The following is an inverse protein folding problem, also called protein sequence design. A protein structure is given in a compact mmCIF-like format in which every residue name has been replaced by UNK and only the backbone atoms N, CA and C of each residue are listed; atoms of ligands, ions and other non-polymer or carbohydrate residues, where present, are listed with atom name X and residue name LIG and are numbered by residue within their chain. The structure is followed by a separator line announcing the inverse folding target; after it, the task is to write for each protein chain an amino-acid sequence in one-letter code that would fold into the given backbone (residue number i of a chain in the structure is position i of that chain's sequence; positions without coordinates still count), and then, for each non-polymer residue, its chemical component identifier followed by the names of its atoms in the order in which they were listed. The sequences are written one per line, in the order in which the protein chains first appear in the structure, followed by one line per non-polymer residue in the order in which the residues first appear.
data_IF_493916190572
#
_entry.id   IF_493916190572
#
_cell.length_a   1.000
_cell.length_b   1.000
_cell.length_c   1.000
_cell.angle_alpha   90.00
_cell.angle_beta   90.00
_cell.angle_gamma   90.00
#
_symmetry.space_group_name_H-M   'P 1'
#
loop_
_entity.id
_entity.type
_entity.pdbx_description
1 polymer ?
#
# COMPACT_ATOMS: atom_id res chain seq x y z
N UNK A 1 21.94 -4.58 -19.67
CA UNK A 1 21.68 -3.38 -18.63
C UNK A 1 20.04 -3.45 -17.97
N UNK A 2 20.05 -3.82 -16.62
CA UNK A 2 18.67 -3.93 -15.71
C UNK A 2 18.41 -2.26 -15.22
N UNK A 3 17.91 -1.73 -15.69
CA UNK A 3 16.91 -1.00 -15.04
C UNK A 3 15.52 -0.40 -14.55
N UNK A 4 15.61 -0.15 -13.89
CA UNK A 4 13.82 0.17 -13.18
C UNK A 4 12.93 0.88 -13.54
N UNK A 5 12.23 0.44 -14.51
CA UNK A 5 11.29 1.50 -15.41
C UNK A 5 9.63 1.56 -14.53
N UNK A 6 9.88 2.71 -14.52
CA UNK A 6 8.16 3.15 -13.67
C UNK A 6 6.84 3.01 -15.01
N UNK A 7 6.14 2.44 -14.92
CA UNK A 7 5.37 1.94 -15.78
C UNK A 7 3.92 1.86 -15.63
N UNK A 8 3.99 3.47 -14.86
CA UNK A 8 2.41 3.63 -14.34
C UNK A 8 2.53 4.91 -13.39
N UNK A 9 1.31 5.41 -13.06
CA UNK A 9 1.51 6.30 -11.41
C UNK A 9 0.25 5.66 -10.59
N UNK A 10 0.34 5.74 -9.18
CA UNK A 10 -0.41 5.62 -8.20
C UNK A 10 -1.71 7.16 -8.06
N UNK A 11 -2.95 6.35 -8.30
CA UNK A 11 -4.14 7.20 -7.39
C UNK A 11 -4.11 7.00 -5.86
N UNK A 12 -4.11 7.91 -5.04
CA UNK A 12 -4.33 7.37 -3.43
C UNK A 12 -5.72 8.31 -2.94
N UNK A 13 -6.69 7.28 -2.58
CA UNK A 13 -8.19 8.05 -1.83
C UNK A 13 -8.19 7.75 -0.70
N UNK A 14 -8.24 8.90 0.04
CA UNK A 14 -8.20 8.35 1.50
C UNK A 14 -9.53 9.19 2.33
N UNK A 15 -10.27 8.30 2.91
CA UNK A 15 -11.38 8.65 3.88
C UNK A 15 -11.03 8.37 5.44
N UNK A 16 -11.59 9.07 5.99
CA UNK A 16 -11.52 9.33 7.23
C UNK A 16 -13.26 8.84 7.87
N UNK A 17 -13.85 7.71 8.68
CA UNK A 17 -14.68 7.15 9.09
C UNK A 17 -14.97 8.18 10.46
N UNK A 18 -16.27 8.30 10.63
CA UNK A 18 -16.68 9.41 11.89
C UNK A 18 -16.23 8.12 13.21
N UNK A 19 -15.72 7.64 13.59
CA UNK A 19 -15.12 6.72 14.58
C UNK A 19 -13.80 6.74 14.11
N UNK A 20 -13.11 7.62 13.13
CA UNK A 20 -11.89 8.04 13.14
C UNK A 20 -10.73 6.74 12.44
N UNK A 21 -11.34 5.92 11.60
CA UNK A 21 -10.85 4.95 10.93
C UNK A 21 -10.49 5.54 9.43
N UNK A 22 -9.11 5.63 9.23
CA UNK A 22 -8.85 5.98 7.83
C UNK A 22 -8.43 4.73 7.19
N UNK A 23 -9.55 4.87 5.86
CA UNK A 23 -9.78 4.06 4.66
C UNK A 23 -8.85 4.80 3.13
N UNK A 24 -7.64 3.89 3.23
CA UNK A 24 -6.65 3.69 2.07
C UNK A 24 -7.06 3.55 1.47
N UNK A 25 -7.28 3.63 -0.20
CA UNK A 25 -7.67 2.71 -1.50
C UNK A 25 -6.59 3.52 -2.70
N UNK A 26 -5.49 2.09 -3.01
CA UNK A 26 -4.67 2.07 -4.22
C UNK A 26 -5.26 1.74 -5.39
N UNK A 27 -4.48 2.87 -6.21
CA UNK A 27 -4.89 2.54 -7.64
C UNK A 27 -3.86 2.57 -8.57
N UNK A 28 -3.73 1.96 -9.18
CA UNK A 28 -2.48 1.87 -10.65
C UNK A 28 -3.15 1.96 -11.53
N UNK A 29 -2.48 3.15 -12.20
CA UNK A 29 -2.66 3.59 -13.68
C UNK A 29 -1.50 3.92 -14.69
N UNK A 30 -1.77 3.06 -15.61
CA UNK A 30 -0.84 2.75 -16.81
C UNK A 30 -0.44 4.05 -17.35
N UNK A 31 0.67 3.84 -18.09
CA UNK A 31 0.91 4.97 -19.45
C UNK A 31 0.07 5.83 -19.69
N UNK A 32 -0.94 4.50 -20.60
CA UNK A 32 -2.61 4.72 -21.67
C UNK A 32 -3.11 5.16 -21.10
N UNK A 33 -3.14 5.35 -19.46
CA UNK A 33 -4.62 5.44 -19.07
C UNK A 33 -5.56 4.69 -18.09
N UNK A 34 -4.98 3.62 -18.23
CA UNK A 34 -5.63 2.48 -17.63
C UNK A 34 -5.64 2.42 -16.39
N UNK A 35 -6.77 2.24 -15.82
CA UNK A 35 -6.97 1.90 -14.49
C UNK A 35 -7.08 0.21 -14.29
N UNK A 36 -5.90 0.19 -13.22
CA UNK A 36 -5.98 -1.45 -13.20
C UNK A 36 -7.02 -1.49 -12.10
N UNK A 37 -7.49 -3.12 -12.34
CA UNK A 37 -8.50 -3.45 -11.87
C UNK A 37 -8.46 -3.96 -10.19
N UNK A 38 -6.95 -4.18 -10.10
CA UNK A 38 -6.54 -4.51 -8.62
C UNK A 38 -6.24 -2.93 -7.73
N UNK A 39 -6.94 -2.93 -6.69
CA UNK A 39 -7.32 -2.25 -5.81
C UNK A 39 -6.52 -2.54 -4.49
N UNK A 40 -5.32 -1.77 -3.75
CA UNK A 40 -4.82 -2.04 -2.43
C UNK A 40 -5.66 -1.13 -2.00
N UNK A 41 -6.09 -2.60 -0.85
CA UNK A 41 -7.38 -1.37 0.56
C UNK A 41 -6.55 -1.92 1.37
N UNK A 42 -6.55 -0.37 2.46
CA UNK A 42 -6.01 -0.57 3.82
C UNK A 42 -6.90 0.52 4.55
N UNK A 43 -7.36 -0.60 5.78
CA UNK A 43 -8.05 -0.05 7.11
C UNK A 43 -6.91 0.12 8.47
N UNK A 44 -6.45 1.39 8.62
CA UNK A 44 -5.99 2.06 10.13
C UNK A 44 -6.64 3.17 10.54
N UNK A 45 -5.81 2.92 11.87
CA UNK A 45 -6.47 3.77 12.65
C UNK A 45 -5.39 4.52 13.36
N UNK A 46 -4.60 5.42 13.60
CA UNK A 46 -3.44 6.56 14.84
C UNK A 46 -3.96 6.22 15.81
N UNK A 47 -3.01 5.69 16.62
CA UNK A 47 -3.07 5.27 17.90
C UNK A 47 -1.20 6.29 18.22
N UNK A 48 -1.44 7.81 19.07
CA UNK A 48 -0.29 8.58 18.84
C UNK A 48 0.52 8.71 17.32
N UNK A 49 2.09 7.83 17.83
CA UNK A 49 2.58 8.23 16.30
C UNK A 49 2.80 6.86 15.77
N UNK A 50 1.75 5.74 15.97
CA UNK A 50 1.66 4.75 15.17
C UNK A 50 0.52 4.09 14.55
N UNK A 51 0.74 3.62 13.05
CA UNK A 51 -0.67 3.42 12.16
C UNK A 51 -0.86 2.02 12.33
N UNK A 52 -2.05 1.35 13.55
CA UNK A 52 -2.55 0.39 13.51
C UNK A 52 -3.38 -0.19 12.57
N UNK A 53 -3.22 -1.47 12.08
CA UNK A 53 -4.56 -2.16 11.02
C UNK A 53 -5.41 -2.25 11.89
N UNK A 54 -6.77 -2.33 11.02
CA UNK A 54 -7.89 -1.80 11.38
C UNK A 54 -8.96 -3.42 11.04
N UNK A 55 -8.27 -4.23 10.39
CA UNK A 55 -8.95 -5.11 9.68
C UNK A 55 -8.38 -6.26 10.35
N UNK A 56 -9.56 -7.83 9.77
CA UNK A 56 -8.75 -9.23 9.40
C UNK A 56 -8.79 -9.43 8.07
N UNK A 57 -8.14 -9.02 7.16
CA UNK A 57 -8.33 -9.39 6.48
C UNK A 57 -7.50 -10.94 5.39
N UNK A 58 -8.73 -11.63 5.95
CA UNK A 58 -8.12 -13.01 6.05
C UNK A 58 -8.31 -13.75 4.24
N UNK A 59 -8.80 -12.99 3.70
CA UNK A 59 -9.04 -13.16 2.04
C UNK A 59 -8.69 -11.89 1.43
N UNK A 60 -8.01 -12.15 0.30
CA UNK A 60 -7.64 -10.95 -0.41
C UNK A 60 -8.78 -10.56 -1.54
N UNK A 61 -9.36 -9.52 -1.42
CA UNK A 61 -10.84 -8.89 -1.76
C UNK A 61 -10.71 -9.08 -3.63
N UNK A 62 -8.88 -9.02 -4.13
CA UNK A 62 -8.93 -9.13 -5.92
C UNK A 62 -8.38 -10.50 -6.60
N UNK A 63 -7.98 -11.21 -5.39
CA UNK A 63 -7.90 -12.66 -6.07
C UNK A 63 -8.65 -13.86 -5.29
N UNK A 64 -9.38 -13.22 -4.44
CA UNK A 64 -9.88 -14.80 -3.30
C UNK A 64 -8.98 -15.32 -2.82
N UNK A 65 -7.75 -15.32 -2.49
CA UNK A 65 -7.03 -16.25 -1.97
C UNK A 65 -6.65 -16.02 -0.32
N UNK A 66 -6.33 -16.76 0.07
CA UNK A 66 -6.64 -16.68 1.78
C UNK A 66 -5.29 -16.07 2.14
N UNK A 67 -5.59 -15.09 3.08
CA UNK A 67 -4.35 -14.48 3.51
C UNK A 67 -4.09 -14.60 5.08
N UNK A 68 -2.44 -15.30 5.51
CA UNK A 68 -1.96 -15.49 6.81
C UNK A 68 -0.78 -14.52 7.01
N UNK A 69 -0.44 -14.85 8.39
CA UNK A 69 0.76 -14.54 9.38
C UNK A 69 0.70 -12.80 9.08
N UNK A 70 -0.70 -12.50 8.57
CA UNK A 70 -0.75 -10.57 8.26
C UNK A 70 -0.54 -9.93 9.72
N UNK A 71 1.02 -8.80 9.50
CA UNK A 71 1.61 -8.01 9.94
C UNK A 71 1.74 -6.96 9.52
N UNK A 72 1.55 -5.40 10.14
CA UNK A 72 0.85 -4.33 9.80
C UNK A 72 1.49 -3.74 10.67
N UNK A 73 2.60 -2.83 10.67
CA UNK A 73 3.32 -1.52 11.24
C UNK A 73 3.56 -0.63 10.83
N UNK A 74 3.19 0.83 11.13
CA UNK A 74 3.02 1.70 10.54
C UNK A 74 3.53 2.84 12.05
N UNK A 75 4.38 3.84 11.21
CA UNK A 75 5.04 5.45 12.33
C UNK A 75 4.50 6.73 11.60
N UNK A 76 4.21 7.18 12.21
CA UNK A 76 3.95 8.72 12.13
C UNK A 76 4.46 9.72 12.48
N UNK A 77 5.56 10.33 11.53
CA UNK A 77 6.32 11.65 12.26
C UNK A 77 5.54 13.17 12.04
N UNK A 78 6.62 13.84 11.99
CA UNK A 78 5.76 15.45 12.04
C UNK A 78 5.71 15.30 10.09
N UNK A 79 6.75 15.06 9.32
CA UNK A 79 7.26 15.36 8.15
C UNK A 79 6.88 13.81 7.33
N UNK A 80 6.84 12.84 8.15
CA UNK A 80 6.69 11.23 7.46
C UNK A 80 5.64 10.26 7.66
N UNK A 81 5.52 9.56 6.86
CA UNK A 81 4.45 8.59 7.47
C UNK A 81 5.27 6.88 6.68
N UNK A 82 5.54 6.29 7.93
CA UNK A 82 6.59 5.09 6.99
C UNK A 82 5.37 3.53 7.33
N UNK A 83 5.31 2.99 6.75
CA UNK A 83 4.52 1.43 6.97
C UNK A 83 5.03 0.13 5.73
N UNK A 84 5.08 -0.22 6.71
CA UNK A 84 5.49 -2.04 6.38
C UNK A 84 4.38 -2.95 6.78
N UNK A 85 4.36 -4.01 5.86
CA UNK A 85 3.27 -5.26 5.76
C UNK A 85 3.89 -6.25 5.28
N UNK A 86 3.25 -7.39 6.27
CA UNK A 86 4.09 -8.84 5.87
C UNK A 86 2.83 -9.65 5.74
N UNK A 87 3.00 -10.52 4.72
CA UNK A 87 2.49 -11.51 4.95
C UNK A 87 2.22 -12.44 3.99
N UNK A 88 1.34 -13.77 3.86
CA UNK A 88 1.15 -14.87 3.18
C UNK A 88 0.15 -14.88 2.36
N UNK A 89 0.64 -15.27 1.22
CA UNK A 89 -1.01 -15.29 0.27
C UNK A 89 -0.88 -17.20 -0.10
N UNK A 90 -2.03 -17.61 0.36
CA UNK A 90 -1.99 -19.04 0.22
C UNK A 90 -2.81 -19.56 -1.51
N UNK A 91 -1.94 -19.70 -2.44
CA UNK A 91 -3.03 -20.17 -3.69
C UNK A 91 -3.99 -21.55 -3.88
N UNK A 92 -4.51 -21.13 -4.84
CA UNK A 92 -5.66 -22.50 -4.72
C UNK A 92 -5.30 -23.52 -4.90
N UNK A 93 -4.04 -23.73 -5.51
CA UNK A 93 -2.73 -25.16 -5.92
C UNK A 93 -2.31 -25.01 -4.41
N UNK A 94 -2.20 -24.33 -3.22
CA UNK A 94 -1.50 -24.77 -2.46
C UNK A 94 -0.15 -23.92 -2.08
N UNK A 95 0.03 -23.41 -2.91
CA UNK A 95 1.47 -22.44 -3.03
C UNK A 95 1.20 -21.49 -2.09
N UNK A 96 2.99 -21.40 -1.30
CA UNK A 96 2.46 -20.10 -0.26
C UNK A 96 3.46 -19.26 -0.81
N UNK A 97 2.86 -18.05 -0.83
CA UNK A 97 3.73 -16.95 -1.12
C UNK A 97 4.22 -15.54 -0.32
N UNK A 98 5.22 -15.43 0.34
CA UNK A 98 5.54 -14.06 1.21
C UNK A 98 5.40 -13.25 0.76
N UNK A 99 4.89 -12.14 0.89
CA UNK A 99 4.67 -10.96 0.44
C UNK A 99 5.51 -9.61 1.36
N UNK A 100 6.21 -8.71 1.04
CA UNK A 100 6.44 -7.46 2.19
C UNK A 100 5.97 -6.53 1.00
N UNK A 101 5.30 -5.75 1.59
CA UNK A 101 4.50 -4.31 0.91
C UNK A 101 5.27 -3.36 2.09
N UNK A 102 6.34 -2.18 1.10
CA UNK A 102 6.89 -0.89 2.02
C UNK A 102 5.96 -0.01 1.41
N UNK A 103 5.21 1.17 2.36
CA UNK A 103 5.09 2.25 1.70
C UNK A 103 5.25 3.44 2.68
N UNK A 104 6.41 4.20 2.06
CA UNK A 104 7.04 5.40 2.61
C UNK A 104 6.34 7.26 2.06
N UNK A 105 5.97 7.61 3.10
CA UNK A 105 5.29 9.18 2.36
C UNK A 105 6.12 10.12 2.93
N UNK A 106 6.79 11.09 2.23
CA UNK A 106 7.34 11.96 3.15
C UNK A 106 6.88 13.44 2.25
N UNK A 107 6.36 14.00 3.52
CA UNK A 107 5.65 15.38 3.33
C UNK A 107 6.70 16.55 2.94
N UNK A 108 6.81 17.05 1.25
CA UNK A 108 7.42 18.44 1.47
C UNK A 108 6.44 19.62 1.48
N UNK A 109 5.39 19.51 1.86
CA UNK A 109 4.37 20.86 2.34
C UNK A 109 3.44 20.08 2.59
N UNK A 110 2.22 20.75 3.15
CA UNK A 110 0.84 20.23 3.46
C UNK A 110 -0.10 20.02 2.02
N UNK A 111 0.14 20.15 0.96
CA UNK A 111 -0.40 19.81 -0.80
C UNK A 111 0.40 18.40 -1.07
N UNK A 112 1.35 18.94 -0.77
CA UNK A 112 3.09 17.75 -1.53
C UNK A 112 3.24 16.86 -0.93
N UNK A 113 3.53 15.57 -1.47
CA UNK A 113 4.35 14.34 -0.63
C UNK A 113 4.71 13.40 -1.44
N UNK A 114 6.12 13.16 -1.59
CA UNK A 114 6.63 11.94 -2.01
C UNK A 114 6.13 10.80 -1.44
N UNK A 115 5.62 9.93 -2.57
CA UNK A 115 4.93 8.29 -2.15
C UNK A 115 6.13 7.51 -2.93
N UNK A 116 6.79 6.36 -1.98
CA UNK A 116 7.23 5.22 -2.60
C UNK A 116 7.02 4.58 -2.38
N UNK A 117 6.78 3.36 -2.77
CA UNK A 117 6.26 1.99 -2.56
C UNK A 117 6.85 0.80 -3.04
N UNK A 118 7.00 -0.14 -1.95
CA UNK A 118 8.15 -1.51 -2.84
C UNK A 118 7.06 -2.97 -2.82
N UNK A 119 7.40 -3.90 -3.35
CA UNK A 119 6.44 -5.28 -2.94
C UNK A 119 7.42 -5.79 -3.40
N UNK A 120 7.32 -6.89 -2.60
CA UNK A 120 8.55 -8.15 -2.90
C UNK A 120 7.49 -9.04 -2.56
N UNK A 121 8.52 -10.59 -3.22
CA UNK A 121 7.45 -11.64 -3.14
C UNK A 121 8.28 -12.55 -2.80
N UNK A 122 8.53 -13.49 -1.97
CA UNK A 122 9.31 -14.26 -1.66
C UNK A 122 10.79 -13.78 -1.41
N UNK A 123 10.95 -12.58 -1.30
CA UNK A 123 11.94 -11.78 -1.23
C UNK A 123 12.54 -11.11 -2.39
N UNK A 124 12.00 -11.68 -3.45
CA UNK A 124 12.56 -10.78 -4.56
C UNK A 124 11.25 -9.55 -4.76
N UNK A 125 12.34 -8.39 -5.13
CA UNK A 125 11.55 -7.40 -5.74
C UNK A 125 10.99 -7.18 -6.93
N UNK A 126 9.34 -7.22 -6.47
CA UNK A 126 8.33 -7.70 -7.64
C UNK A 126 8.24 -5.85 -8.37
N UNK A 127 7.34 -5.12 -7.64
CA UNK A 127 7.62 -3.58 -7.81
C UNK A 127 8.24 -2.67 -7.00
N UNK A 128 9.08 -1.52 -7.69
CA UNK A 128 9.08 -0.44 -7.15
C UNK A 128 8.23 0.91 -7.74
N UNK A 129 7.76 1.77 -6.62
CA UNK A 129 6.87 2.82 -7.27
C UNK A 129 7.37 4.00 -6.44
N UNK A 130 7.58 5.07 -7.22
CA UNK A 130 7.95 6.45 -6.69
C UNK A 130 7.01 7.55 -7.48
N UNK A 131 6.22 8.67 -6.87
CA UNK A 131 4.97 9.28 -6.99
C UNK A 131 5.84 10.36 -6.53
N UNK A 132 5.48 11.89 -6.89
CA UNK A 132 4.91 12.88 -6.38
C UNK A 132 3.39 12.92 -6.48
N UNK A 133 3.09 13.07 -4.85
CA UNK A 133 1.59 13.13 -4.73
C UNK A 133 0.85 14.90 -4.41
N UNK A 134 0.27 15.04 -5.03
CA UNK A 134 -0.68 16.39 -4.93
C UNK A 134 -1.76 16.81 -4.79
N UNK A 135 -1.95 17.57 -3.64
CA UNK A 135 -3.66 17.44 -3.12
C UNK A 135 -4.43 18.02 -4.25
N UNK A 136 -5.21 17.42 -4.91
CA UNK A 136 -6.58 18.13 -5.68
C UNK A 136 -7.85 18.60 -4.70
N UNK A 137 -8.08 19.68 -5.20
CA UNK A 137 -8.90 20.27 -4.36
C UNK A 137 -10.46 19.79 -4.77
#
# INVERSE_FOLDING_TARGET
MGGIIQRGKMIIEIETTSEGTIIQRNFFVRPDGTKSNYVGIAQMRIDGNRLLWVGEAVEDPNTAEEIRNHSFEGIVTDDQIYITELYEVVGKDGTIERRRNTTHYYFLSEDEAVMTGSVYVNDKLLVFASTLLRRTG
#
